data_IF_692578761319
#
_entry.id   IF_692578761319
#
_cell.length_a   1.000
_cell.length_b   1.000
_cell.length_c   1.000
_cell.angle_alpha   90.00
_cell.angle_beta   90.00
_cell.angle_gamma   90.00
#
_symmetry.space_group_name_H-M   'P 1'
#
loop_
_entity.id
_entity.type
_entity.pdbx_description
1 polymer ?
#
# COMPACT_ATOMS: atom_id res chain seq x y z
N UNK A 1 -55.42 1.68 -12.81
CA UNK A 1 -55.02 2.57 -11.47
C UNK A 1 -54.13 1.88 -10.31
N UNK A 2 -52.83 2.06 -10.57
CA UNK A 2 -51.84 1.82 -9.87
C UNK A 2 -52.33 1.55 -8.37
N UNK A 3 -51.95 1.04 -7.38
CA UNK A 3 -52.38 1.33 -6.20
C UNK A 3 -51.70 2.16 -5.58
N UNK A 4 -51.30 3.33 -4.98
CA UNK A 4 -50.92 4.48 -5.17
C UNK A 4 -49.91 3.90 -3.35
N UNK A 5 -50.84 3.08 -2.50
CA UNK A 5 -50.50 2.55 -1.24
C UNK A 5 -49.43 1.43 -1.28
N UNK A 6 -49.06 1.19 -2.15
CA UNK A 6 -47.93 0.41 -2.06
C UNK A 6 -46.30 1.36 -2.67
N UNK A 7 -46.62 2.39 -3.10
CA UNK A 7 -45.43 3.45 -3.52
C UNK A 7 -44.91 3.86 -2.51
N UNK A 8 -45.66 4.55 -1.71
CA UNK A 8 -45.52 5.50 -0.29
C UNK A 8 -44.21 5.00 0.50
N UNK A 9 -44.53 3.80 0.95
CA UNK A 9 -43.24 2.65 1.63
C UNK A 9 -41.82 2.58 0.94
N UNK A 10 -42.17 2.94 -0.33
CA UNK A 10 -40.80 2.59 -1.25
C UNK A 10 -40.42 3.67 -1.17
N UNK A 11 -40.58 5.48 -0.98
CA UNK A 11 -40.34 6.35 -1.17
C UNK A 11 -39.15 6.29 -0.16
N UNK A 12 -40.01 6.45 1.48
CA UNK A 12 -39.28 6.48 2.21
C UNK A 12 -37.73 5.66 2.86
N UNK A 13 -37.80 4.41 1.98
CA UNK A 13 -36.67 3.97 2.37
C UNK A 13 -35.28 4.06 1.55
N UNK A 14 -35.78 4.93 0.48
CA UNK A 14 -34.41 5.62 -0.59
C UNK A 14 -33.89 6.78 0.35
N UNK A 15 -34.82 7.30 1.69
CA UNK A 15 -33.94 8.62 2.08
C UNK A 15 -32.75 8.33 3.64
N UNK A 16 -32.72 6.67 3.70
CA UNK A 16 -31.69 5.96 4.52
C UNK A 16 -30.04 6.20 4.15
N UNK A 17 -30.20 5.92 2.83
CA UNK A 17 -28.60 5.45 1.95
C UNK A 17 -28.14 7.06 2.07
N UNK A 18 -28.54 8.65 2.19
CA UNK A 18 -28.03 9.14 1.42
C UNK A 18 -27.38 10.55 2.65
N UNK A 19 -27.72 9.87 4.49
CA UNK A 19 -27.32 10.50 5.60
C UNK A 19 -25.84 9.49 6.12
N UNK A 20 -24.76 8.98 5.89
CA UNK A 20 -24.30 8.19 6.23
C UNK A 20 -22.86 9.21 6.51
N UNK A 21 -22.25 9.69 7.38
CA UNK A 21 -21.54 10.40 7.76
C UNK A 21 -20.40 9.93 7.62
N UNK A 22 -19.61 8.62 7.79
CA UNK A 22 -18.66 7.40 7.52
C UNK A 22 -19.41 6.06 7.40
N UNK A 23 -19.02 5.79 6.17
CA UNK A 23 -18.80 4.28 6.08
C UNK A 23 -17.48 3.31 6.14
N UNK A 24 -17.88 2.47 6.90
CA UNK A 24 -16.88 1.08 6.92
C UNK A 24 -16.83 0.57 6.28
N UNK A 25 -15.56 -0.47 5.31
CA UNK A 25 -15.84 -1.38 4.56
C UNK A 25 -15.74 -2.55 5.77
N UNK A 26 -16.61 -3.57 5.62
CA UNK A 26 -16.20 -4.41 6.60
C UNK A 26 -14.80 -5.69 5.99
N UNK A 27 -14.19 -6.00 7.39
CA UNK A 27 -13.31 -7.10 6.55
C UNK A 27 -13.43 -8.45 6.20
N UNK A 28 -13.64 -8.91 5.19
CA UNK A 28 -14.09 -10.42 4.71
C UNK A 28 -12.90 -11.56 4.44
N UNK A 29 -11.80 -10.93 5.17
CA UNK A 29 -10.69 -12.19 5.14
C UNK A 29 -10.83 -12.79 6.81
N UNK A 30 -10.79 -14.20 6.08
CA UNK A 30 -10.90 -15.23 7.64
C UNK A 30 -9.77 -15.43 8.30
N UNK A 31 -8.25 -14.42 7.98
CA UNK A 31 -7.39 -14.61 8.29
C UNK A 31 -7.12 -13.30 9.17
N UNK A 32 -8.09 -12.46 9.20
CA UNK A 32 -8.25 -11.57 10.05
C UNK A 32 -9.54 -11.06 10.98
N UNK A 33 -10.20 -11.84 10.73
CA UNK A 33 -11.38 -12.40 12.15
C UNK A 33 -11.06 -11.49 13.36
N UNK A 34 -9.74 -11.99 14.35
CA UNK A 34 -9.24 -11.58 15.35
C UNK A 34 -9.44 -10.48 15.48
N UNK A 35 -9.94 -9.00 14.78
CA UNK A 35 -10.06 -7.92 14.94
C UNK A 35 -11.48 -7.41 13.95
N UNK A 36 -11.96 -7.22 15.25
CA UNK A 36 -13.61 -6.61 14.86
C UNK A 36 -13.35 -4.66 14.86
N UNK A 37 -13.77 -4.58 13.92
CA UNK A 37 -14.05 -3.13 13.71
C UNK A 37 -15.24 -2.68 13.36
N UNK A 38 -16.27 -1.63 13.72
CA UNK A 38 -16.98 -1.02 13.75
C UNK A 38 -16.85 0.50 13.85
N UNK A 39 -18.16 1.15 13.41
CA UNK A 39 -18.31 2.54 13.73
C UNK A 39 -19.08 2.53 15.07
N UNK A 40 -19.08 3.65 16.01
CA UNK A 40 -20.19 4.12 17.21
C UNK A 40 -21.34 4.21 16.39
N UNK A 41 -22.33 4.95 17.37
CA UNK A 41 -23.55 4.65 17.22
C UNK A 41 -23.68 6.48 16.47
N UNK A 42 -23.00 7.14 16.45
CA UNK A 42 -22.97 8.83 16.01
C UNK A 42 -22.10 8.40 14.71
N UNK A 43 -21.08 7.67 14.29
CA UNK A 43 -20.36 7.31 13.27
C UNK A 43 -19.48 8.69 12.93
N UNK A 44 -18.98 8.67 14.54
CA UNK A 44 -17.72 10.05 15.13
C UNK A 44 -16.92 9.64 15.61
N UNK A 45 -16.67 7.66 15.97
CA UNK A 45 -15.89 7.59 16.25
C UNK A 45 -15.27 6.20 15.79
N UNK A 46 -13.80 5.30 15.47
CA UNK A 46 -13.61 4.14 14.73
C UNK A 46 -13.58 3.42 16.14
N UNK A 47 -14.25 1.82 15.98
CA UNK A 47 -14.02 1.35 17.14
C UNK A 47 -12.75 -0.10 16.48
N UNK A 48 -11.88 -0.67 16.94
CA UNK A 48 -10.97 -0.98 17.07
C UNK A 48 -11.06 -2.49 18.12
N UNK A 49 -11.27 -3.46 17.95
CA UNK A 49 -11.25 -4.64 18.86
C UNK A 49 -10.20 -6.02 18.73
N UNK A 50 -9.30 -6.52 19.00
CA UNK A 50 -8.93 -7.24 18.96
C UNK A 50 -8.68 -8.45 20.19
N UNK A 51 -8.80 -9.73 19.93
CA UNK A 51 -8.77 -10.64 20.43
C UNK A 51 -7.04 -10.55 21.06
N UNK A 52 -6.25 -10.33 20.65
CA UNK A 52 -4.75 -9.96 20.92
C UNK A 52 -4.58 -8.39 21.12
N UNK A 53 -3.32 -7.95 21.15
CA UNK A 53 -3.01 -7.15 21.71
C UNK A 53 -2.52 -5.77 20.44
N UNK A 54 -3.31 -5.07 20.33
CA UNK A 54 -2.64 -4.24 19.34
C UNK A 54 -1.86 -3.12 19.52
N UNK A 55 -1.06 -3.19 18.92
CA UNK A 55 0.17 -2.39 19.11
C UNK A 55 0.74 -0.94 18.47
N UNK A 56 0.04 -0.80 17.63
CA UNK A 56 0.05 0.69 16.80
C UNK A 56 -1.24 0.20 15.49
N UNK A 57 -1.90 1.83 15.15
CA UNK A 57 -2.80 1.86 14.53
C UNK A 57 -2.30 2.82 13.46
N UNK A 58 -1.91 3.07 12.07
CA UNK A 58 -1.63 3.21 11.00
C UNK A 58 -2.75 4.03 9.81
N UNK A 59 -3.36 5.02 10.28
CA UNK A 59 -4.17 5.68 9.53
C UNK A 59 -3.65 6.45 8.63
N UNK A 60 -4.05 6.48 7.16
CA UNK A 60 -3.19 7.46 6.07
C UNK A 60 -4.37 7.49 4.98
N UNK A 61 -4.17 8.25 3.90
CA UNK A 61 -4.76 8.92 2.72
C UNK A 61 -3.64 9.46 2.17
N UNK A 62 -3.87 9.99 1.17
CA UNK A 62 -3.21 11.05 0.19
C UNK A 62 -2.17 12.24 0.68
N UNK A 63 -3.58 12.87 1.69
CA UNK A 63 -2.43 13.89 2.55
C UNK A 63 -2.78 13.94 3.96
N UNK A 64 -3.22 12.77 4.62
CA UNK A 64 -3.19 12.61 6.00
C UNK A 64 -2.48 11.08 6.12
N UNK A 65 -1.41 11.10 7.25
CA UNK A 65 -0.46 10.05 7.36
C UNK A 65 -0.93 10.11 9.34
N UNK A 66 -1.55 9.03 10.07
CA UNK A 66 -1.36 9.58 11.42
C UNK A 66 -1.01 8.04 11.62
N UNK A 67 -0.08 7.72 13.58
CA UNK A 67 0.48 6.80 13.56
C UNK A 67 0.04 6.93 15.16
N UNK A 68 -1.45 5.89 16.00
CA UNK A 68 -1.50 5.79 17.06
C UNK A 68 -0.72 4.69 17.72
N UNK A 69 -0.48 4.60 18.78
CA UNK A 69 0.49 3.83 19.69
C UNK A 69 -0.62 3.60 20.47
N UNK A 70 -1.10 2.13 20.92
CA UNK A 70 -2.06 1.36 21.42
C UNK A 70 -1.52 1.00 22.49
N UNK A 71 -1.26 -0.49 21.95
CA UNK A 71 -0.71 -1.93 23.36
C UNK A 71 -1.47 -1.91 24.06
N UNK A 72 -2.85 -2.07 23.77
CA UNK A 72 -3.94 -2.38 24.30
C UNK A 72 -4.79 -3.45 23.27
N UNK A 73 -5.88 -3.87 23.77
CA UNK A 73 -6.57 -4.68 22.94
C UNK A 73 -7.93 -4.08 22.15
N UNK A 74 -8.32 -2.87 22.94
CA UNK A 74 -9.36 -2.53 22.12
C UNK A 74 -8.86 -0.89 22.45
N UNK A 75 -9.49 0.01 20.93
CA UNK A 75 -9.21 1.45 20.63
C UNK A 75 -9.97 2.15 20.18
N UNK A 76 -10.42 3.26 20.68
CA UNK A 76 -11.38 3.87 20.11
C UNK A 76 -10.85 5.26 19.48
N UNK A 77 -10.96 5.45 18.18
CA UNK A 77 -10.46 6.57 17.35
C UNK A 77 -11.09 7.76 16.96
N UNK A 78 -11.21 8.67 17.38
CA UNK A 78 -12.17 9.78 16.71
C UNK A 78 -12.02 9.81 15.62
N UNK A 79 -12.79 10.06 14.73
CA UNK A 79 -12.95 10.63 13.26
C UNK A 79 -12.55 12.13 12.99
N UNK A 80 -13.27 13.08 13.95
CA UNK A 80 -13.30 14.30 13.96
C UNK A 80 -12.27 15.32 13.16
N UNK A 81 -11.34 14.43 12.89
CA UNK A 81 -10.00 15.42 12.38
C UNK A 81 -9.66 14.76 10.86
N UNK A 82 -10.29 13.47 10.84
CA UNK A 82 -10.73 13.39 9.20
C UNK A 82 -11.10 13.92 8.54
N UNK A 83 -10.84 14.64 7.19
CA UNK A 83 -11.34 15.25 6.39
C UNK A 83 -12.44 14.34 5.51
N UNK A 84 -12.86 14.56 4.88
CA UNK A 84 -13.38 14.19 3.76
C UNK A 84 -12.82 13.62 2.63
N UNK A 85 -12.56 11.88 2.56
CA UNK A 85 -12.05 11.03 2.12
C UNK A 85 -12.07 9.90 2.17
N UNK A 86 -10.94 8.75 2.04
CA UNK A 86 -10.94 7.47 1.55
C UNK A 86 -9.93 7.12 2.78
N UNK A 87 -9.87 6.63 3.83
CA UNK A 87 -8.75 6.18 4.62
C UNK A 87 -8.50 4.65 4.73
N UNK A 88 -6.83 4.61 4.83
CA UNK A 88 -6.20 3.32 4.87
C UNK A 88 -5.92 3.01 6.06
N UNK A 89 -6.40 2.05 6.78
CA UNK A 89 -6.23 1.98 7.98
C UNK A 89 -5.67 0.34 8.68
N UNK A 90 -4.54 0.63 9.12
CA UNK A 90 -3.40 -0.28 9.25
C UNK A 90 -3.25 -0.69 10.63
N UNK A 91 -4.25 -2.16 11.58
CA UNK A 91 -3.89 -2.24 12.61
C UNK A 91 -2.94 -3.07 12.71
N UNK A 92 -2.24 -3.05 13.56
CA UNK A 92 -0.24 -3.80 13.55
C UNK A 92 -0.46 -4.63 15.06
N UNK A 93 -0.71 -6.05 14.83
CA UNK A 93 -0.34 -6.80 15.76
C UNK A 93 0.84 -7.30 15.93
N UNK A 94 1.05 -8.28 16.60
CA UNK A 94 2.65 -8.33 17.05
C UNK A 94 3.52 -9.68 15.24
N UNK A 95 2.53 -10.54 15.03
CA UNK A 95 3.10 -11.03 13.82
C UNK A 95 2.17 -10.99 12.46
N UNK A 96 1.10 -9.62 12.78
CA UNK A 96 0.03 -9.72 11.36
C UNK A 96 0.07 -7.79 11.08
N UNK A 97 -0.74 -7.79 9.95
CA UNK A 97 -0.82 -6.38 9.47
C UNK A 97 -2.49 -6.49 9.02
N UNK A 98 -3.41 -6.20 9.67
CA UNK A 98 -4.66 -5.78 8.61
C UNK A 98 -5.59 -4.80 7.98
N UNK A 99 -5.33 -4.44 7.02
CA UNK A 99 -5.61 -3.93 6.26
C UNK A 99 -7.08 -3.40 6.43
N UNK A 100 -8.23 -2.34 6.84
CA UNK A 100 -9.30 -1.67 6.91
C UNK A 100 -9.43 -0.55 5.87
N UNK A 101 -10.48 -0.61 5.72
CA UNK A 101 -10.96 1.03 4.43
C UNK A 101 -12.43 1.74 4.71
N UNK A 102 -11.68 2.85 5.38
CA UNK A 102 -12.88 4.09 5.89
C UNK A 102 -13.27 5.11 4.53
N UNK A 103 -14.32 5.25 4.62
CA UNK A 103 -15.06 6.54 3.65
C UNK A 103 -15.50 7.45 4.84
N UNK A 104 -15.18 8.59 4.76
CA UNK A 104 -15.79 9.68 4.91
C UNK A 104 -16.78 10.75 4.30
N UNK A 105 -17.62 10.56 4.15
CA UNK A 105 -18.90 11.46 3.47
C UNK A 105 -19.33 12.73 3.21
N UNK A 106 -18.65 13.09 4.82
CA UNK A 106 -19.30 14.75 5.54
C UNK A 106 -18.45 15.04 6.33
N UNK A 107 -18.23 15.99 6.46
CA UNK A 107 -17.81 16.73 7.77
C UNK A 107 -17.92 16.47 9.22
N UNK A 108 -17.55 16.29 9.70
CA UNK A 108 -17.92 15.91 11.13
C UNK A 108 -17.62 17.74 12.03
N UNK A 109 -19.12 18.34 12.01
CA UNK A 109 -19.13 19.43 12.58
C UNK A 109 -18.01 19.52 14.06
N UNK A 110 -17.05 20.15 14.08
CA UNK A 110 -16.89 20.30 15.21
C UNK A 110 -17.26 21.34 16.24
N UNK A 111 -18.10 20.71 17.50
CA UNK A 111 -18.87 21.24 18.45
C UNK A 111 -18.06 21.87 19.19
N UNK A 112 -16.79 22.31 19.42
CA UNK A 112 -15.63 23.20 19.84
C UNK A 112 -15.64 24.26 18.78
N UNK A 113 -15.49 24.07 17.65
CA UNK A 113 -15.33 25.40 16.88
C UNK A 113 -16.63 26.79 17.27
N UNK A 114 -17.76 25.95 17.34
CA UNK A 114 -19.21 26.98 17.49
C UNK A 114 -19.12 27.55 18.61
N UNK A 115 -18.65 27.39 19.51
CA UNK A 115 -18.85 27.93 20.70
C UNK A 115 -17.73 29.58 20.55
N UNK A 116 -16.96 29.59 19.93
CA UNK A 116 -16.19 30.88 20.10
C UNK A 116 -17.11 31.95 18.60
N UNK A 117 -17.69 31.27 18.40
CA UNK A 117 -18.54 32.32 16.93
C UNK A 117 -20.03 32.36 17.85
N UNK A 118 -20.30 32.05 18.59
CA UNK A 118 -21.85 32.77 19.20
C UNK A 118 -21.60 33.35 20.55
N UNK A 119 -20.48 33.59 20.97
CA UNK A 119 -20.74 34.57 22.50
C UNK A 119 -19.84 36.09 21.60
N UNK A 120 -20.65 36.55 20.89
CA UNK A 120 -20.57 38.02 21.16
C UNK A 120 -21.66 38.65 20.59
N UNK A 121 -22.58 39.04 21.57
CA UNK A 121 -24.03 39.94 21.66
C UNK A 121 -25.12 39.07 22.16
N UNK A 122 -25.42 38.80 23.33
CA UNK A 122 -25.36 39.88 24.41
C UNK A 122 -26.43 39.39 25.63
N UNK A 123 -26.33 40.10 26.53
CA UNK A 123 -26.25 39.90 27.90
C UNK A 123 -27.53 39.14 28.22
N UNK A 124 -27.08 38.56 29.69
CA UNK A 124 -27.52 37.86 30.87
C UNK A 124 -28.77 37.15 31.03
N UNK A 125 -28.64 36.15 31.37
CA UNK A 125 -29.02 35.68 33.43
C UNK A 125 -28.52 34.72 33.66
N UNK A 126 -27.82 34.58 35.02
CA UNK A 126 -27.48 33.52 35.93
C UNK A 126 -28.07 32.12 35.36
N UNK A 127 -27.34 30.95 35.76
CA UNK A 127 -27.10 30.34 36.94
C UNK A 127 -26.06 28.85 36.73
N UNK A 128 -24.94 29.42 37.89
CA UNK A 128 -24.12 28.01 38.21
C UNK A 128 -24.63 27.07 38.41
N UNK A 129 -23.55 26.15 37.58
CA UNK A 129 -23.88 24.51 38.47
C UNK A 129 -22.31 23.85 38.05
N UNK A 130 -21.22 24.20 39.22
CA UNK A 130 -20.06 23.34 39.32
C UNK A 130 -20.42 21.74 39.75
N UNK A 131 -19.06 20.61 39.09
CA UNK A 131 -18.49 19.71 39.65
C UNK A 131 -17.63 19.24 39.27
N UNK A 132 -16.88 19.22 39.69
CA UNK A 132 -15.47 18.48 40.13
C UNK A 132 -15.18 16.76 40.04
N UNK A 133 -14.24 16.57 39.60
CA UNK A 133 -13.57 15.09 39.68
C UNK A 133 -12.17 14.74 39.17
N UNK A 134 -11.28 15.19 39.93
CA UNK A 134 -10.28 14.54 40.65
C UNK A 134 -9.05 13.56 39.63
N UNK A 135 -7.68 14.07 39.73
CA UNK A 135 -7.25 12.89 39.53
C UNK A 135 -6.99 11.40 39.98
N UNK A 136 -6.54 10.63 39.42
CA UNK A 136 -5.70 9.88 40.39
C UNK A 136 -5.14 8.74 39.84
N UNK A 137 -3.34 8.92 39.50
CA UNK A 137 -2.05 7.79 39.52
C UNK A 137 -2.47 6.35 38.47
N UNK A 138 -1.39 6.34 37.68
CA UNK A 138 -0.12 5.96 37.94
C UNK A 138 1.03 5.95 37.57
N UNK A 139 2.21 6.19 37.85
CA UNK A 139 3.91 6.34 37.36
C UNK A 139 4.34 4.68 36.52
N UNK A 140 4.52 4.33 35.68
CA UNK A 140 5.16 3.11 35.59
C UNK A 140 6.43 3.87 34.00
N UNK A 141 7.99 3.88 35.08
CA UNK A 141 8.85 3.46 34.36
C UNK A 141 9.24 3.48 32.53
N UNK A 142 9.54 4.98 32.08
CA UNK A 142 10.01 4.88 30.59
C UNK A 142 11.60 4.06 30.90
N UNK A 143 11.72 3.11 30.15
CA UNK A 143 13.41 2.44 29.62
C UNK A 143 13.02 1.30 28.27
N UNK A 144 12.21 1.55 27.39
CA UNK A 144 12.71 0.91 26.39
C UNK A 144 11.70 1.05 25.05
N UNK A 145 12.35 2.58 24.81
CA UNK A 145 11.23 3.03 23.36
C UNK A 145 12.02 3.63 22.43
N UNK A 146 13.04 3.95 23.08
CA UNK A 146 13.63 5.54 22.06
C UNK A 146 14.67 4.87 20.97
N UNK A 147 14.03 3.80 20.52
CA UNK A 147 14.88 3.13 19.03
C UNK A 147 14.13 3.14 17.81
N UNK A 148 12.32 4.07 17.92
CA UNK A 148 11.58 3.86 16.72
C UNK A 148 11.07 5.37 16.68
N UNK A 149 11.76 6.12 15.51
CA UNK A 149 11.19 7.27 14.72
C UNK A 149 11.14 8.37 15.79
N UNK A 150 12.75 8.77 15.49
CA UNK A 150 13.07 10.37 15.69
C UNK A 150 12.62 10.49 14.03
N UNK A 151 12.07 11.44 13.78
CA UNK A 151 12.01 12.63 12.61
C UNK A 151 10.77 12.13 11.47
N UNK A 152 9.78 12.95 11.17
CA UNK A 152 8.91 13.35 10.60
C UNK A 152 8.85 14.72 10.61
N UNK A 153 9.15 15.35 9.25
CA UNK A 153 7.52 16.43 8.29
C UNK A 153 8.26 17.35 9.07
N UNK A 154 7.98 18.26 7.88
CA UNK A 154 7.34 19.79 7.65
C UNK A 154 7.00 20.01 6.74
N UNK A 155 5.83 20.14 5.87
CA UNK A 155 5.22 21.27 5.19
C UNK A 155 4.15 20.82 3.58
N UNK A 156 3.37 20.62 3.40
CA UNK A 156 1.99 21.06 2.63
C UNK A 156 1.72 21.46 1.38
N UNK A 157 0.68 20.37 1.27
CA UNK A 157 -0.12 21.15 0.36
C UNK A 157 -0.31 20.95 -1.22
N UNK A 158 -1.22 20.60 -2.12
CA UNK A 158 -2.41 20.63 -3.03
C UNK A 158 -2.87 19.48 -3.55
N UNK A 159 -4.38 19.55 -3.37
CA UNK A 159 -5.31 18.52 -3.90
C UNK A 159 -5.64 18.59 -5.57
N UNK A 160 -5.74 17.23 -5.87
CA UNK A 160 -6.31 17.38 -7.19
C UNK A 160 -7.31 15.87 -7.22
N UNK A 161 -7.83 15.65 -7.50
CA UNK A 161 -9.02 14.55 -7.49
C UNK A 161 -8.31 13.41 -8.77
N UNK A 162 -8.17 12.07 -8.34
CA UNK A 162 -7.59 11.47 -9.54
C UNK A 162 -7.76 9.47 -8.75
N UNK A 163 -8.55 9.31 -9.10
CA UNK A 163 -8.72 7.68 -9.58
C UNK A 163 -9.17 6.88 -8.31
N UNK A 164 -10.20 5.98 -7.74
CA UNK A 164 -10.43 5.32 -6.69
C UNK A 164 -9.42 3.71 -6.69
N UNK A 165 -8.61 3.59 -7.81
CA UNK A 165 -7.65 2.87 -8.01
C UNK A 165 -6.36 2.90 -7.96
N UNK A 166 -5.59 4.27 -7.49
CA UNK A 166 -5.05 4.59 -6.74
C UNK A 166 -4.92 4.44 -5.19
N UNK A 167 -6.44 4.09 -5.00
CA UNK A 167 -5.69 4.21 -3.32
C UNK A 167 -5.95 2.65 -2.97
N UNK A 168 -6.35 1.41 -3.73
CA UNK A 168 -6.19 0.11 -3.78
C UNK A 168 -4.64 -0.11 -3.54
N UNK A 169 -4.30 0.47 -4.85
CA UNK A 169 -2.68 0.26 -4.55
C UNK A 169 -1.87 1.13 -4.11
N UNK A 170 -2.46 1.93 -2.71
CA UNK A 170 -1.30 2.51 -2.14
C UNK A 170 -0.38 2.20 -1.52
N UNK A 171 1.08 1.91 -2.20
CA UNK A 171 1.73 1.16 -1.22
C UNK A 171 2.58 2.90 -0.09
N UNK A 172 2.04 2.55 1.11
CA UNK A 172 2.74 4.08 2.03
C UNK A 172 3.51 4.31 1.55
N UNK A 173 3.65 5.80 0.95
CA UNK A 173 4.61 6.66 1.03
C UNK A 173 5.60 6.37 2.13
N UNK A 174 7.06 5.98 1.03
CA UNK A 174 8.47 6.27 2.20
C UNK A 174 8.56 7.56 2.47
N UNK A 175 8.36 8.10 3.49
CA UNK A 175 8.50 9.59 4.24
C UNK A 175 10.14 9.56 3.84
N UNK A 176 9.75 11.11 2.99
CA UNK A 176 10.97 11.72 2.19
C UNK A 176 11.69 11.89 3.50
N UNK A 177 12.65 11.62 4.63
CA UNK A 177 14.01 11.97 5.30
C UNK A 177 14.57 12.32 4.24
N UNK A 178 15.06 13.70 4.22
CA UNK A 178 15.75 14.66 3.70
C UNK A 178 17.21 13.54 3.26
N UNK A 179 16.68 13.03 2.34
CA UNK A 179 17.89 11.86 1.43
C UNK A 179 19.14 13.15 1.41
N UNK A 180 20.56 13.55 2.22
CA UNK A 180 21.22 13.55 1.68
C UNK A 180 21.56 12.69 0.62
N UNK A 181 21.44 13.52 -0.78
CA UNK A 181 21.21 12.91 -1.95
C UNK A 181 21.77 11.98 -2.14
N UNK A 182 21.22 10.57 -2.06
CA UNK A 182 22.15 9.46 -1.35
C UNK A 182 22.86 8.79 -2.74
N UNK A 183 23.75 9.19 -2.87
CA UNK A 183 24.57 9.22 -4.19
C UNK A 183 23.96 7.92 -4.91
N UNK A 184 22.69 8.32 -5.87
CA UNK A 184 22.17 7.66 -6.50
C UNK A 184 23.25 6.07 -6.76
N UNK A 185 23.20 5.00 -6.05
CA UNK A 185 24.06 3.91 -6.27
C UNK A 185 24.00 3.81 -7.73
N UNK A 186 24.69 4.21 -8.52
CA UNK A 186 24.48 3.86 -10.01
C UNK A 186 24.64 1.89 -10.15
N UNK A 187 23.53 1.56 -10.41
CA UNK A 187 23.48 0.14 -10.11
C UNK A 187 24.22 -0.52 -11.33
N UNK A 188 25.66 -0.30 -11.24
CA UNK A 188 26.32 -0.73 -13.12
C UNK A 188 25.49 -2.45 -13.21
N UNK A 189 24.74 -2.09 -14.04
CA UNK A 189 23.89 -3.42 -14.89
C UNK A 189 25.17 -3.80 -15.59
N UNK A 190 25.75 -5.03 -15.36
CA UNK A 190 27.02 -5.14 -16.46
C UNK A 190 25.81 -6.17 -17.57
N UNK A 191 24.41 -6.64 -17.61
CA UNK A 191 24.23 -8.17 -18.36
C UNK A 191 22.69 -7.95 -18.84
N UNK A 192 22.58 -8.01 -20.01
CA UNK A 192 20.93 -7.95 -20.60
C UNK A 192 20.77 -9.63 -20.60
N UNK A 193 19.60 -9.09 -20.00
CA UNK A 193 18.41 -10.69 -19.61
C UNK A 193 17.69 -11.01 -21.06
N UNK A 194 17.32 -11.98 -21.57
CA UNK A 194 16.32 -12.19 -22.45
C UNK A 194 15.71 -13.42 -21.52
N UNK A 195 14.50 -13.53 -21.08
CA UNK A 195 13.98 -14.74 -20.59
C UNK A 195 12.19 -14.90 -21.00
N UNK A 196 12.16 -16.14 -21.54
CA UNK A 196 10.59 -16.46 -22.17
C UNK A 196 10.26 -17.58 -21.53
N UNK A 197 9.24 -17.31 -20.92
CA UNK A 197 8.67 -18.82 -19.83
C UNK A 197 7.34 -19.24 -20.64
N UNK A 198 7.23 -20.43 -20.72
CA UNK A 198 6.45 -20.98 -21.40
C UNK A 198 5.19 -21.96 -20.60
N UNK A 199 4.39 -21.71 -20.25
CA UNK A 199 3.62 -22.98 -19.25
C UNK A 199 2.62 -23.37 -19.24
N UNK A 200 2.29 -23.96 -21.07
CA UNK A 200 1.71 -24.77 -21.86
C UNK A 200 0.35 -23.65 -22.19
N UNK A 201 -0.17 -22.79 -21.37
CA UNK A 201 -1.29 -21.81 -21.75
C UNK A 201 -1.22 -20.30 -21.72
N UNK A 202 0.09 -20.01 -21.44
CA UNK A 202 0.60 -18.82 -22.07
C UNK A 202 1.79 -18.81 -22.42
N UNK A 203 2.40 -17.92 -23.06
CA UNK A 203 3.99 -17.31 -23.07
C UNK A 203 4.73 -16.34 -22.28
N UNK A 204 5.62 -15.94 -21.47
CA UNK A 204 5.76 -14.62 -20.98
C UNK A 204 7.52 -14.23 -21.63
N UNK A 205 7.63 -13.27 -21.90
CA UNK A 205 9.07 -12.54 -22.16
C UNK A 205 9.48 -11.36 -21.57
N UNK A 206 10.26 -11.83 -20.75
CA UNK A 206 10.75 -10.69 -19.75
C UNK A 206 12.47 -9.89 -20.54
N UNK A 207 12.42 -8.78 -21.03
CA UNK A 207 13.84 -8.67 -21.34
C UNK A 207 14.16 -7.18 -20.06
N UNK A 208 15.32 -7.29 -19.36
CA UNK A 208 15.82 -6.05 -18.84
C UNK A 208 17.27 -6.41 -18.50
N UNK A 209 17.53 -4.69 -17.83
CA UNK A 209 19.26 -5.03 -17.28
C UNK A 209 19.42 -5.57 -16.13
N UNK A 210 20.20 -6.37 -15.76
CA UNK A 210 20.76 -6.81 -14.50
C UNK A 210 21.56 -6.67 -13.67
N UNK A 211 21.74 -6.95 -12.48
CA UNK A 211 23.06 -6.83 -11.87
C UNK A 211 23.64 -8.65 -11.40
N UNK A 212 25.23 -8.99 -11.59
CA UNK A 212 25.61 -10.28 -11.80
C UNK A 212 24.54 -11.29 -10.32
N UNK A 213 24.78 -10.01 -9.07
CA UNK A 213 23.84 -11.57 -7.94
C UNK A 213 22.55 -11.38 -8.63
N UNK A 214 22.04 -10.73 -9.41
CA UNK A 214 20.81 -11.34 -9.60
C UNK A 214 20.85 -12.45 -11.26
N UNK A 215 21.41 -12.14 -11.99
CA UNK A 215 21.62 -13.22 -13.09
C UNK A 215 22.40 -14.38 -12.53
N UNK A 216 22.91 -14.70 -11.12
CA UNK A 216 23.80 -15.88 -10.65
C UNK A 216 22.31 -16.70 -10.21
N UNK A 217 21.19 -16.04 -9.25
CA UNK A 217 19.66 -16.67 -8.94
C UNK A 217 19.19 -16.60 -9.60
N UNK A 218 19.03 -16.24 -11.31
CA UNK A 218 18.13 -16.71 -12.69
C UNK A 218 18.94 -17.56 -13.13
N UNK A 219 20.24 -17.85 -13.33
CA UNK A 219 20.87 -19.35 -13.42
C UNK A 219 20.27 -20.08 -12.53
N UNK A 220 20.27 -20.40 -11.19
CA UNK A 220 20.50 -21.28 -10.31
C UNK A 220 18.85 -21.55 -10.83
N UNK A 221 17.76 -20.38 -10.28
CA UNK A 221 16.51 -20.56 -10.70
C UNK A 221 16.51 -21.45 -12.06
N UNK A 222 16.80 -21.34 -13.15
CA UNK A 222 16.54 -21.17 -14.71
C UNK A 222 17.21 -23.30 -14.44
N UNK A 223 18.32 -23.54 -13.73
CA UNK A 223 18.78 -24.80 -13.59
C UNK A 223 18.05 -25.77 -12.73
N UNK A 224 17.09 -25.31 -11.83
CA UNK A 224 15.90 -26.37 -11.60
C UNK A 224 14.59 -26.33 -12.42
N UNK A 225 14.48 -25.24 -13.16
CA UNK A 225 13.49 -25.32 -13.74
C UNK A 225 13.60 -25.98 -15.24
N UNK A 226 14.51 -26.28 -15.47
CA UNK A 226 14.84 -26.98 -16.75
C UNK A 226 14.60 -28.44 -16.58
N UNK A 227 14.83 -28.79 -15.28
CA UNK A 227 14.83 -30.23 -15.03
C UNK A 227 13.37 -30.97 -14.93
N UNK A 228 12.22 -29.42 -15.06
CA UNK A 228 11.13 -30.15 -14.71
C UNK A 228 10.15 -29.73 -16.05
N UNK A 229 9.43 -30.92 -16.71
CA UNK A 229 8.54 -31.03 -17.81
C UNK A 229 8.07 -29.20 -18.41
N UNK A 230 7.36 -28.91 -17.09
CA UNK A 230 7.21 -27.70 -18.03
C UNK A 230 8.54 -26.20 -17.90
N UNK A 231 8.95 -26.82 -17.01
CA UNK A 231 10.57 -25.85 -17.52
C UNK A 231 11.51 -25.84 -18.54
N UNK A 232 11.30 -27.04 -19.48
CA UNK A 232 12.58 -27.86 -20.20
C UNK A 232 12.03 -26.42 -21.57
N UNK A 233 11.03 -25.89 -21.52
CA UNK A 233 10.31 -24.97 -22.82
C UNK A 233 10.57 -23.63 -22.63
N UNK A 234 11.25 -23.03 -21.35
CA UNK A 234 11.49 -22.38 -20.64
C UNK A 234 13.33 -21.67 -21.55
N UNK A 235 13.32 -20.36 -22.10
CA UNK A 235 14.36 -20.10 -22.52
C UNK A 235 14.99 -18.73 -21.82
N UNK A 236 16.26 -19.10 -21.04
CA UNK A 236 17.54 -17.88 -20.64
C UNK A 236 18.56 -17.92 -21.59
N UNK A 237 18.94 -16.53 -22.38
CA UNK A 237 19.61 -15.99 -22.91
C UNK A 237 20.01 -14.80 -22.32
N UNK A 238 21.35 -14.49 -21.87
CA UNK A 238 22.25 -13.51 -20.79
C UNK A 238 22.87 -13.04 -21.75
N UNK A 239 23.39 -11.98 -21.95
CA UNK A 239 24.46 -11.08 -22.40
C UNK A 239 25.49 -10.24 -21.89
N UNK A 240 27.03 -10.47 -21.59
CA UNK A 240 27.50 -9.44 -21.09
C UNK A 240 27.59 -7.93 -21.77
N UNK A 241 27.41 -6.81 -21.13
CA UNK A 241 27.52 -5.72 -21.45
C UNK A 241 28.59 -4.81 -20.95
N UNK A 242 29.20 -4.33 -21.29
CA UNK A 242 30.32 -3.11 -21.29
C UNK A 242 30.12 -1.96 -21.26
N UNK A 243 29.03 -1.24 -21.87
CA UNK A 243 28.62 -0.03 -21.76
C UNK A 243 26.70 -0.12 -22.41
N UNK A 244 26.69 -0.02 -21.20
CA UNK A 244 24.55 -0.35 -20.82
C UNK A 244 24.58 1.08 -21.47
N UNK A 245 24.57 2.44 -21.87
CA UNK A 245 23.84 3.03 -22.14
C UNK A 245 23.87 3.46 -23.62
N UNK A 246 24.63 3.18 -24.20
CA UNK A 246 25.22 2.78 -25.83
C UNK A 246 24.59 1.77 -26.44
N UNK A 247 24.22 0.40 -25.39
CA UNK A 247 23.84 -0.92 -26.10
C UNK A 247 22.35 -0.61 -25.69
N UNK A 248 21.77 0.42 -25.20
CA UNK A 248 20.25 0.49 -25.40
C UNK A 248 20.09 1.69 -26.35
N UNK A 249 20.45 2.26 -26.77
CA UNK A 249 19.77 3.18 -27.65
C UNK A 249 20.38 2.68 -28.94
N UNK A 250 20.76 2.04 -29.14
CA UNK A 250 21.34 0.95 -30.40
C UNK A 250 20.34 0.06 -30.61
N UNK A 251 20.06 -0.92 -29.53
CA UNK A 251 19.59 -1.86 -29.22
C UNK A 251 17.81 -1.36 -29.84
N UNK A 252 17.50 -0.31 -29.67
CA UNK A 252 16.21 0.73 -29.34
C UNK A 252 16.06 0.88 -31.38
N UNK A 253 17.27 1.43 -31.79
CA UNK A 253 17.00 1.53 -33.04
C UNK A 253 17.21 0.54 -34.18
N UNK A 254 17.86 -0.67 -33.71
CA UNK A 254 17.84 -2.05 -34.39
C UNK A 254 17.51 -3.05 -33.80
N UNK A 255 16.32 -3.52 -33.95
CA UNK A 255 15.79 -5.06 -33.31
C UNK A 255 16.46 -6.35 -33.24
N UNK A 256 18.03 -6.16 -34.25
CA UNK A 256 19.04 -7.25 -34.65
C UNK A 256 20.42 -6.77 -34.27
N UNK A 257 20.39 -5.77 -33.37
CA UNK A 257 21.70 -5.30 -33.20
C UNK A 257 22.31 -6.52 -32.39
N UNK A 258 21.58 -7.28 -31.19
CA UNK A 258 22.10 -8.48 -30.52
C UNK A 258 23.09 -9.16 -31.03
N UNK A 259 22.63 -9.46 -32.66
CA UNK A 259 23.12 -10.60 -33.28
C UNK A 259 24.26 -9.68 -34.28
N UNK A 260 24.96 -8.63 -33.81
CA UNK A 260 25.84 -7.87 -34.70
C UNK A 260 27.02 -7.52 -33.92
N UNK A 261 27.97 -7.56 -34.46
CA UNK A 261 29.06 -7.43 -32.82
C UNK A 261 29.32 -5.39 -33.29
N UNK A 262 29.53 -5.89 -31.90
CA UNK A 262 29.35 -4.24 -31.48
C UNK A 262 30.79 -4.24 -30.05
N UNK A 263 31.09 -3.16 -29.83
CA UNK A 263 32.07 -2.59 -28.93
C UNK A 263 31.09 -2.56 -27.71
N UNK A 264 29.88 -2.88 -27.48
CA UNK A 264 29.23 -2.27 -26.09
C UNK A 264 28.91 -3.44 -25.87
N UNK A 265 28.95 -4.77 -26.46
CA UNK A 265 28.48 -6.24 -25.61
C UNK A 265 28.90 -7.15 -25.83
N UNK A 266 29.07 -8.52 -25.40
CA UNK A 266 29.58 -9.57 -25.49
C UNK A 266 28.47 -9.88 -26.68
N UNK A 267 28.24 -10.39 -28.73
CA UNK A 267 27.70 -11.53 -28.94
C UNK A 267 27.50 -12.35 -28.62
N UNK A 268 28.28 -13.59 -28.36
CA UNK A 268 28.10 -14.02 -27.32
C UNK A 268 27.53 -14.50 -26.11
N UNK A 269 26.83 -14.92 -25.59
CA UNK A 269 25.95 -15.13 -24.72
C UNK A 269 26.45 -15.56 -23.63
N UNK A 270 26.63 -15.24 -22.52
CA UNK A 270 27.04 -15.46 -21.32
C UNK A 270 26.60 -16.82 -20.21
N UNK A 271 25.68 -17.31 -20.74
CA UNK A 271 24.49 -17.92 -20.57
C UNK A 271 23.55 -18.19 -21.21
N UNK A 272 23.19 -19.60 -21.97
CA UNK A 272 22.11 -19.89 -22.59
C UNK A 272 21.58 -21.02 -21.45
N UNK A 273 19.95 -21.52 -21.93
CA UNK A 273 19.63 -22.80 -21.47
C UNK A 273 19.90 -24.10 -22.13
N UNK A 274 20.38 -23.70 -23.44
CA UNK A 274 20.56 -24.61 -24.31
C UNK A 274 21.84 -24.89 -23.62
N UNK A 275 23.12 -24.19 -23.20
CA UNK A 275 24.41 -24.18 -22.77
C UNK A 275 24.32 -25.77 -21.84
N UNK A 276 23.44 -25.76 -21.01
CA UNK A 276 23.30 -26.74 -19.70
C UNK A 276 22.75 -28.37 -19.89
N UNK A 277 22.52 -28.82 -21.33
CA UNK A 277 22.69 -30.06 -21.41
C UNK A 277 21.20 -30.55 -21.53
N UNK A 278 20.22 -30.20 -22.01
CA UNK A 278 19.04 -31.02 -22.22
C UNK A 278 18.77 -30.43 -23.48
N UNK A 279 19.93 -31.20 -24.39
CA UNK A 279 19.95 -30.77 -26.04
C UNK A 279 18.89 -32.40 -26.30
N UNK A 280 17.72 -32.30 -26.65
CA UNK A 280 16.99 -32.80 -27.66
C UNK A 280 15.37 -32.29 -27.23
N UNK A 281 15.22 -31.36 -28.26
CA UNK A 281 13.47 -31.44 -28.71
C UNK A 281 13.25 -32.52 -29.34
N UNK A 282 11.98 -33.53 -28.96
CA UNK A 282 11.94 -34.26 -30.28
C UNK A 282 11.13 -33.79 -31.15
N UNK A 283 11.63 -34.02 -32.73
CA UNK A 283 11.05 -33.57 -33.88
C UNK A 283 9.38 -34.26 -33.86
N UNK A 284 8.52 -33.21 -34.11
CA UNK A 284 7.15 -33.75 -33.95
C UNK A 284 7.07 -33.92 -35.49
N UNK A 285 7.03 -35.29 -36.17
CA UNK A 285 6.67 -35.83 -37.27
C UNK A 285 5.49 -35.58 -37.30
#
# INVERSE_FOLDING_TARGET
MFNLKIILPFLFLSIIVYGQKSTLIQNVNFRAKELKHYLNKAEDSLILEGERTIYKVNIFNKDYDETIKVKDKKIEIPLYDLDIGRYVIEAVLLDKRIIIVLFRNEPLIDINTHITEITSVEKDTSSVFVFEEDKETTSINETEYDKIDKEERKNNKHFDSISISELLNYKRPIAKKTFKKRKEKKRTYNYWVYYEINSGHYSKIIRKMATKKEIDRMIERNQLDVKTLKGQSNILKIWEIYNSSMFLKHKELDKNFINTKSPYFNVIPYYTTESYGFGTKPQAN
#
